data_IF_617765266453
#
_entry.id   IF_617765266453
#
_cell.length_a   1.000
_cell.length_b   1.000
_cell.length_c   1.000
_cell.angle_alpha   90.00
_cell.angle_beta   90.00
_cell.angle_gamma   90.00
#
_symmetry.space_group_name_H-M   'P 1'
#
loop_
_entity.id
_entity.type
_entity.pdbx_description
1 polymer ?
#
# COMPACT_ATOMS: atom_id res chain seq x y z
N UNK A 1 -23.39 14.87 -21.35
CA UNK A 1 -23.87 15.64 -21.66
C UNK A 1 -22.07 16.20 -22.10
N UNK A 2 -21.37 16.37 -21.42
CA UNK A 2 -19.92 17.13 -21.56
C UNK A 2 -19.26 16.22 -22.63
N UNK A 3 -19.27 15.28 -23.04
CA UNK A 3 -18.94 14.07 -23.78
C UNK A 3 -19.00 14.85 -25.36
N UNK A 4 -20.69 15.12 -25.81
CA UNK A 4 -20.85 15.67 -26.80
C UNK A 4 -20.25 17.27 -27.55
N UNK A 5 -20.40 17.99 -26.02
CA UNK A 5 -20.12 18.93 -26.15
C UNK A 5 -18.31 19.55 -26.59
N UNK A 6 -17.69 18.48 -25.98
CA UNK A 6 -15.95 18.55 -26.35
C UNK A 6 -15.35 18.09 -27.60
N UNK A 7 -16.83 16.91 -28.21
CA UNK A 7 -16.32 16.51 -29.46
C UNK A 7 -16.60 17.55 -30.46
N UNK A 8 -17.22 19.23 -30.67
CA UNK A 8 -17.62 19.99 -31.33
C UNK A 8 -16.18 20.91 -31.28
N UNK A 9 -15.25 20.53 -30.21
CA UNK A 9 -14.58 21.71 -29.82
C UNK A 9 -12.91 21.19 -30.12
N UNK A 10 -12.62 20.18 -30.58
CA UNK A 10 -11.74 19.13 -30.76
C UNK A 10 -11.45 18.83 -32.19
N UNK A 11 -9.91 19.21 -32.66
CA UNK A 11 -9.72 19.10 -34.14
C UNK A 11 -9.67 17.12 -34.22
N UNK A 12 -9.58 16.12 -33.02
CA UNK A 12 -10.04 14.92 -33.43
C UNK A 12 -11.00 14.60 -32.40
N UNK A 13 -11.27 13.07 -33.06
CA UNK A 13 -12.42 12.47 -31.90
C UNK A 13 -11.77 12.35 -30.72
N UNK A 14 -12.77 12.90 -29.13
CA UNK A 14 -12.27 12.55 -28.06
C UNK A 14 -12.98 11.15 -27.43
N UNK A 15 -12.23 10.10 -27.30
CA UNK A 15 -12.53 9.00 -26.68
C UNK A 15 -11.94 8.57 -25.46
N UNK A 16 -12.76 7.80 -25.01
CA UNK A 16 -12.54 7.56 -23.20
C UNK A 16 -11.29 6.77 -23.47
N UNK A 17 -11.02 5.89 -24.83
CA UNK A 17 -9.86 5.01 -24.34
C UNK A 17 -7.98 5.35 -23.92
N UNK A 18 -7.62 6.69 -23.58
CA UNK A 18 -6.98 7.17 -23.27
C UNK A 18 -6.56 7.84 -21.86
N UNK A 19 -7.77 7.65 -21.34
CA UNK A 19 -7.67 8.14 -19.65
C UNK A 19 -6.76 6.97 -19.69
N UNK A 20 -6.05 7.48 -18.16
CA UNK A 20 -4.43 7.08 -17.86
C UNK A 20 -5.16 6.75 -16.05
N UNK A 21 -6.02 8.00 -15.70
CA UNK A 21 -6.06 8.18 -13.90
C UNK A 21 -7.53 8.84 -13.91
N UNK A 22 -8.07 7.76 -13.38
CA UNK A 22 -9.58 8.42 -12.52
C UNK A 22 -9.06 9.10 -11.08
N UNK A 23 -9.81 10.06 -10.77
CA UNK A 23 -9.16 10.59 -9.37
C UNK A 23 -10.51 11.12 -9.05
N UNK A 24 -10.95 10.16 -7.37
CA UNK A 24 -11.45 10.17 -6.35
C UNK A 24 -11.10 11.82 -5.79
N UNK A 25 -11.64 12.73 -4.91
CA UNK A 25 -11.54 13.22 -3.48
C UNK A 25 -11.68 12.15 -2.85
N UNK A 26 -11.12 12.71 -1.50
CA UNK A 26 -11.31 11.80 -0.19
C UNK A 26 -12.80 11.53 0.19
N UNK A 27 -13.32 12.63 0.21
CA UNK A 27 -15.07 12.99 0.97
C UNK A 27 -15.84 11.96 0.05
N UNK A 28 -15.45 11.68 -1.08
CA UNK A 28 -16.31 10.88 -1.97
C UNK A 28 -16.20 9.85 -1.89
N UNK A 29 -14.90 9.24 -1.97
CA UNK A 29 -14.28 7.69 -1.41
C UNK A 29 -15.09 7.44 -0.66
N UNK A 30 -15.18 8.06 0.51
CA UNK A 30 -15.71 7.73 1.78
C UNK A 30 -17.18 7.57 1.66
N UNK A 31 -18.04 8.24 0.50
CA UNK A 31 -19.49 7.85 0.40
C UNK A 31 -19.46 6.53 -0.28
N UNK A 32 -18.43 5.83 -0.97
CA UNK A 32 -18.60 5.44 -1.97
C UNK A 32 -18.53 5.44 -3.90
N UNK A 33 -17.79 4.81 -4.27
CA UNK A 33 -17.32 5.27 -5.48
C UNK A 33 -18.18 4.36 -6.88
N UNK A 34 -18.92 3.21 -6.44
CA UNK A 34 -19.38 2.23 -7.21
C UNK A 34 -20.16 3.00 -8.21
N UNK A 35 -20.85 3.97 -8.14
CA UNK A 35 -21.49 4.59 -9.32
C UNK A 35 -21.01 4.98 -9.89
N UNK A 36 -20.06 5.78 -9.15
CA UNK A 36 -19.23 6.49 -10.46
C UNK A 36 -18.46 5.51 -11.46
N UNK A 37 -17.70 4.07 -11.12
CA UNK A 37 -17.02 3.56 -11.71
C UNK A 37 -17.87 3.02 -12.75
N UNK A 38 -19.23 2.52 -12.19
CA UNK A 38 -20.17 1.58 -13.16
C UNK A 38 -20.01 2.49 -14.36
N UNK A 39 -20.35 3.78 -14.53
CA UNK A 39 -19.90 4.87 -16.08
C UNK A 39 -18.72 4.35 -16.44
N UNK A 40 -17.84 4.41 -15.88
CA UNK A 40 -16.31 3.46 -16.30
C UNK A 40 -16.32 2.53 -16.65
N UNK A 41 -16.96 1.05 -16.68
CA UNK A 41 -17.10 0.06 -16.90
C UNK A 41 -18.05 -0.48 -17.71
N UNK A 42 -18.97 0.60 -17.84
CA UNK A 42 -20.10 0.18 -18.99
C UNK A 42 -19.96 0.48 -20.09
N UNK A 43 -19.10 1.11 -20.94
CA UNK A 43 -18.65 1.37 -22.23
C UNK A 43 -17.37 0.66 -22.56
N UNK A 44 -17.77 0.11 -23.44
CA UNK A 44 -16.22 -0.63 -24.15
C UNK A 44 -15.44 0.52 -24.22
N UNK A 45 -15.64 1.62 -25.09
CA UNK A 45 -14.28 2.19 -24.78
C UNK A 45 -13.56 2.97 -23.61
N UNK A 46 -13.74 2.67 -22.58
CA UNK A 46 -13.03 2.73 -21.53
C UNK A 46 -12.03 2.18 -21.22
N UNK A 47 -10.52 2.67 -20.92
CA UNK A 47 -9.44 1.98 -20.39
C UNK A 47 -9.97 1.38 -18.66
N UNK A 48 -9.50 -0.21 -18.86
CA UNK A 48 -9.47 -1.01 -18.04
C UNK A 48 -8.11 -0.69 -17.10
N UNK A 49 -7.35 -0.11 -18.23
CA UNK A 49 -5.67 0.45 -17.47
C UNK A 49 -5.32 1.55 -16.62
N UNK A 50 -6.74 2.30 -16.58
CA UNK A 50 -7.04 3.38 -15.57
C UNK A 50 -6.44 2.97 -14.29
N UNK A 51 -5.73 4.16 -13.69
CA UNK A 51 -5.81 3.86 -12.31
C UNK A 51 -6.59 4.64 -11.36
N UNK A 52 -7.04 4.19 -10.66
CA UNK A 52 -7.87 5.06 -9.56
C UNK A 52 -7.29 5.09 -8.57
N UNK A 53 -7.18 6.56 -8.07
CA UNK A 53 -6.24 7.86 -6.88
C UNK A 53 -7.74 8.29 -5.93
N UNK A 54 -6.91 8.30 -5.02
CA UNK A 54 -7.89 9.19 -4.21
C UNK A 54 -6.93 10.50 -3.18
N UNK A 55 -7.38 11.22 -3.64
CA UNK A 55 -6.45 12.92 -3.21
C UNK A 55 -7.43 13.29 -1.71
N UNK A 56 -6.38 13.68 -1.08
CA UNK A 56 -6.84 14.32 0.16
C UNK A 56 -7.25 15.72 -0.39
N UNK A 57 -8.49 16.16 -0.85
CA UNK A 57 -8.98 17.36 -0.99
C UNK A 57 -9.68 17.56 -2.55
N UNK A 58 -9.88 18.12 -3.16
CA UNK A 58 -11.24 18.81 -4.52
C UNK A 58 -9.77 18.07 -5.89
N UNK A 59 -10.31 17.26 -6.31
CA UNK A 59 -9.43 16.65 -7.84
C UNK A 59 -9.66 18.23 -9.13
N UNK A 60 -10.26 18.81 -8.45
CA UNK A 60 -10.90 19.99 -9.48
C UNK A 60 -9.95 21.61 -8.72
N UNK A 61 -9.38 21.55 -7.58
CA UNK A 61 -8.18 22.47 -7.11
C UNK A 61 -6.97 21.36 -7.65
N UNK A 62 -6.86 20.70 -7.14
CA UNK A 62 -5.85 19.86 -8.09
C UNK A 62 -5.09 20.04 -9.18
N UNK A 63 -6.07 20.53 -10.47
CA UNK A 63 -6.18 20.50 -11.56
C UNK A 63 -5.86 22.11 -11.81
N UNK A 64 -6.03 22.65 -11.13
CA UNK A 64 -6.41 24.00 -11.46
C UNK A 64 -4.67 24.56 -10.80
N UNK A 65 -4.40 23.81 -9.63
CA UNK A 65 -3.22 24.44 -8.54
C UNK A 65 -1.91 23.83 -9.97
N UNK A 66 -1.79 22.52 -10.67
CA UNK A 66 -1.34 21.72 -11.40
C UNK A 66 -0.91 22.86 -12.45
N UNK A 67 -1.63 23.79 -12.80
CA UNK A 67 -1.07 24.55 -13.88
C UNK A 67 -0.39 26.01 -13.60
N UNK A 68 0.16 25.97 -12.46
CA UNK A 68 1.19 27.10 -11.49
C UNK A 68 2.26 26.45 -11.49
N UNK A 69 2.36 25.29 -10.87
CA UNK A 69 3.95 24.33 -11.25
C UNK A 69 4.60 25.20 -12.46
N UNK A 70 5.55 25.27 -11.65
CA UNK A 70 6.54 26.04 -12.60
C UNK A 70 7.65 24.72 -13.63
N UNK A 71 7.94 24.05 -12.43
CA UNK A 71 9.15 22.60 -12.35
C UNK A 71 8.44 21.35 -13.26
N UNK A 72 7.48 21.30 -13.09
CA UNK A 72 6.59 19.95 -13.21
C UNK A 72 5.80 19.69 -14.32
N UNK A 73 5.86 18.77 -15.92
CA UNK A 73 5.06 18.60 -16.75
C UNK A 73 3.87 18.93 -16.62
N UNK A 74 2.62 18.85 -17.45
CA UNK A 74 1.09 19.15 -17.36
C UNK A 74 0.92 17.81 -16.42
N UNK A 75 -0.45 18.33 -15.65
CA UNK A 75 -0.88 16.98 -15.03
C UNK A 75 -0.45 15.59 -15.24
N UNK A 76 -1.34 15.34 -16.51
CA UNK A 76 -1.32 13.61 -16.75
C UNK A 76 0.02 13.06 -16.64
N UNK A 77 0.84 14.03 -17.57
CA UNK A 77 2.27 13.32 -17.40
C UNK A 77 2.97 13.08 -16.20
N UNK A 78 2.78 14.11 -15.31
CA UNK A 78 3.45 14.09 -14.03
C UNK A 78 2.73 12.97 -13.29
N UNK A 79 1.24 12.82 -12.99
CA UNK A 79 0.63 11.32 -11.98
C UNK A 79 1.06 10.35 -13.23
N UNK A 80 1.14 10.07 -14.18
CA UNK A 80 1.69 8.89 -15.00
C UNK A 80 2.91 8.45 -14.63
N UNK A 81 4.15 9.62 -14.36
CA UNK A 81 5.49 8.98 -14.12
C UNK A 81 5.64 8.78 -12.34
N UNK A 82 4.61 9.77 -11.66
CA UNK A 82 4.56 9.60 -10.66
C UNK A 82 4.05 8.19 -10.28
N UNK A 83 3.28 8.07 -10.12
CA UNK A 83 2.48 6.41 -9.89
C UNK A 83 3.70 5.21 -10.99
N UNK A 84 3.92 5.61 -11.94
CA UNK A 84 4.88 4.49 -12.17
C UNK A 84 6.04 4.33 -11.18
N UNK A 85 6.77 5.37 -11.20
CA UNK A 85 7.80 5.75 -10.28
C UNK A 85 7.10 5.18 -8.56
N UNK A 86 6.57 4.92 -8.61
CA UNK A 86 6.06 5.16 -7.03
C UNK A 86 5.63 3.39 -6.99
N UNK A 87 5.40 2.71 -7.83
CA UNK A 87 5.11 1.31 -8.27
C UNK A 87 6.35 0.40 -8.57
N UNK A 88 7.42 0.98 -8.64
CA UNK A 88 8.82 0.54 -8.58
C UNK A 88 9.24 0.60 -7.27
N UNK A 89 8.86 1.34 -6.21
CA UNK A 89 9.48 1.78 -4.49
C UNK A 89 8.36 1.13 -4.30
N UNK A 90 7.45 0.51 -4.26
CA UNK A 90 6.37 -0.81 -3.53
C UNK A 90 5.79 0.98 -2.72
N UNK A 91 5.13 2.15 -2.94
CA UNK A 91 5.06 3.15 -2.51
C UNK A 91 3.40 3.43 -2.67
N UNK A 92 3.03 2.58 -3.38
CA UNK A 92 1.57 2.27 -3.89
C UNK A 92 0.65 1.34 -4.74
N UNK A 93 -0.21 1.05 -4.62
CA UNK A 93 -0.44 -0.66 -4.89
C UNK A 93 -1.24 -0.85 -6.29
N UNK A 94 -1.51 -2.00 -6.84
CA UNK A 94 -2.12 -1.89 -7.83
C UNK A 94 -3.60 -1.45 -7.96
N UNK A 95 -3.83 -0.28 -8.37
CA UNK A 95 -5.23 0.29 -8.67
C UNK A 95 -5.97 0.31 -10.00
N UNK A 96 -5.01 -0.22 -10.78
CA UNK A 96 -6.19 -0.05 -11.87
C UNK A 96 -7.63 -0.65 -12.19
N UNK A 97 -8.56 0.08 -12.70
CA UNK A 97 -9.66 -0.16 -12.77
C UNK A 97 -10.23 -1.92 -12.97
N UNK A 98 -9.60 -2.48 -13.94
CA UNK A 98 -9.79 -3.89 -14.05
C UNK A 98 -9.64 -4.74 -12.68
N UNK A 99 -8.49 -4.56 -11.70
CA UNK A 99 -8.46 -5.23 -10.70
C UNK A 99 -9.27 -4.91 -9.34
N UNK A 100 -9.80 -3.40 -9.37
CA UNK A 100 -10.06 -2.93 -8.50
C UNK A 100 -11.67 -3.22 -8.31
N UNK A 101 -12.31 -3.54 -9.48
CA UNK A 101 -13.79 -3.85 -10.30
C UNK A 101 -13.98 -5.32 -9.36
N UNK A 102 -12.50 -5.70 -9.90
CA UNK A 102 -12.98 -7.07 -9.41
C UNK A 102 -12.99 -7.55 -7.83
N UNK A 103 -11.92 -6.52 -6.78
CA UNK A 103 -12.05 -6.94 -6.14
C UNK A 103 -13.26 -6.06 -4.91
N UNK A 104 -13.75 -5.08 -5.93
CA UNK A 104 -14.89 -4.52 -5.18
C UNK A 104 -16.27 -5.29 -4.75
N UNK A 105 -15.76 -6.34 -5.52
CA UNK A 105 -17.40 -7.19 -5.68
C UNK A 105 -16.68 -8.80 -4.93
N UNK A 106 -15.73 -8.74 -4.64
CA UNK A 106 -14.96 -10.01 -3.46
C UNK A 106 -15.67 -10.04 -2.27
N UNK A 107 -16.04 -10.99 -1.69
CA UNK A 107 -16.10 -11.44 -0.32
C UNK A 107 -14.51 -11.74 0.49
N UNK A 108 -13.58 -11.76 -0.23
CA UNK A 108 -12.42 -12.03 0.48
C UNK A 108 -11.29 -11.84 0.30
N UNK A 109 -11.15 -10.31 -0.81
CA UNK A 109 -10.13 -9.45 -0.47
C UNK A 109 -10.95 -8.03 -0.76
N UNK A 110 -10.72 -7.06 -0.20
CA UNK A 110 -10.78 -5.52 -0.46
C UNK A 110 -10.26 -4.40 -1.57
N UNK A 111 -10.41 -4.07 -2.13
CA UNK A 111 -9.30 -3.43 -3.06
C UNK A 111 -8.39 -2.13 -2.28
N UNK A 112 -7.76 -1.57 -2.87
CA UNK A 112 -6.55 -0.70 -2.33
C UNK A 112 -6.21 0.22 -4.03
N UNK A 113 -6.05 1.73 -3.08
CA UNK A 113 -5.94 2.47 -4.04
C UNK A 113 -4.79 3.61 -3.93
N UNK A 114 -4.11 4.39 -4.54
CA UNK A 114 -2.97 5.55 -4.55
C UNK A 114 -3.91 6.39 -3.43
N UNK A 115 -2.94 6.65 -3.07
CA UNK A 115 -3.69 7.83 -1.39
C UNK A 115 -2.39 8.97 -1.81
N UNK A 116 -2.82 10.27 -2.00
CA UNK A 116 -2.21 11.51 -2.41
C UNK A 116 -2.81 12.85 -1.55
N UNK A 117 -1.68 13.62 -1.34
CA UNK A 117 -1.71 14.70 -1.45
C UNK A 117 -1.44 16.14 -2.28
N UNK A 118 -1.79 17.11 -2.08
CA UNK A 118 -1.36 18.17 -3.16
C UNK A 118 -0.69 19.38 -2.36
N UNK A 119 -0.31 20.42 -3.06
CA UNK A 119 0.10 22.01 -2.49
C UNK A 119 0.86 22.79 -3.75
N UNK A 120 1.52 23.51 -2.91
CA UNK A 120 1.89 24.43 -4.21
C UNK A 120 3.28 23.95 -4.75
N UNK A 121 3.72 23.32 -4.37
CA UNK A 121 4.50 22.32 -4.97
C UNK A 121 4.52 21.31 -5.44
N UNK A 122 4.15 20.77 -5.27
CA UNK A 122 3.43 19.64 -6.23
C UNK A 122 2.29 18.52 -5.72
N UNK A 123 2.42 17.44 -6.33
CA UNK A 123 1.61 16.47 -5.65
C UNK A 123 2.24 15.29 -5.23
N UNK A 124 1.88 14.55 -4.25
CA UNK A 124 2.52 13.59 -3.44
C UNK A 124 2.11 12.59 -3.39
N UNK A 125 2.81 11.19 -3.33
CA UNK A 125 1.97 9.66 -2.74
C UNK A 125 2.44 9.94 -1.33
N UNK A 126 1.00 9.56 -0.38
CA UNK A 126 1.22 9.48 0.61
C UNK A 126 1.20 7.88 1.46
N UNK A 127 0.60 7.25 0.30
CA UNK A 127 0.49 5.75 0.13
C UNK A 127 -0.98 5.11 -0.22
N UNK A 128 -1.50 4.26 0.41
CA UNK A 128 -2.07 3.74 0.14
C UNK A 128 -3.86 4.23 1.04
N UNK A 129 -4.94 4.24 0.40
CA UNK A 129 -6.15 4.38 0.33
C UNK A 129 -7.03 2.52 0.75
N UNK A 130 -7.55 2.62 1.75
CA UNK A 130 -8.12 1.30 2.43
C UNK A 130 -9.70 1.41 1.96
N UNK A 131 -10.27 0.34 1.14
CA UNK A 131 -11.62 0.28 1.05
C UNK A 131 -12.28 -0.65 2.14
N UNK A 132 -13.56 -0.72 2.05
CA UNK A 132 -14.02 -1.57 2.58
C UNK A 132 -15.25 -2.48 1.20
N UNK A 133 -15.37 -3.12 0.29
CA UNK A 133 -16.13 -2.88 -1.33
C UNK A 133 -15.58 -1.73 -1.31
N UNK A 134 -16.20 -0.21 -1.93
CA UNK A 134 -16.73 0.23 -2.49
C UNK A 134 -16.39 1.52 -1.53
N UNK A 135 -16.08 1.67 -0.20
CA UNK A 135 -16.40 2.61 0.56
C UNK A 135 -14.61 2.72 1.01
N UNK A 136 -13.92 3.83 1.07
CA UNK A 136 -13.17 4.02 1.67
C UNK A 136 -13.25 4.04 3.14
N UNK A 137 -12.29 3.58 3.60
CA UNK A 137 -12.51 2.95 5.05
C UNK A 137 -11.24 3.48 6.19
N UNK A 138 -10.60 3.69 5.18
CA UNK A 138 -9.05 4.52 6.04
C UNK A 138 -8.03 4.62 4.81
N UNK A 139 -6.85 4.77 5.12
CA UNK A 139 -5.51 5.06 4.77
C UNK A 139 -4.39 4.96 5.36
N UNK A 140 -3.16 4.20 4.71
CA UNK A 140 -1.86 3.77 4.93
C UNK A 140 -1.00 4.77 4.56
N UNK A 141 0.30 4.92 5.69
CA UNK A 141 1.66 5.85 4.98
C UNK A 141 2.43 4.83 3.73
N UNK A 142 3.72 5.59 3.61
CA UNK A 142 4.24 5.17 3.00
C UNK A 142 5.23 3.32 3.41
N UNK A 143 5.44 3.38 4.25
CA UNK A 143 6.19 2.30 4.91
C UNK A 143 5.26 1.39 5.43
N UNK A 144 3.47 1.43 5.83
CA UNK A 144 2.64 0.70 6.32
C UNK A 144 2.32 -0.01 4.73
N UNK A 145 2.04 0.99 3.65
CA UNK A 145 1.83 0.21 2.35
C UNK A 145 3.08 -0.56 1.77
N UNK A 146 4.35 -0.31 1.91
CA UNK A 146 5.26 -1.22 1.32
C UNK A 146 5.60 -2.38 2.71
N UNK A 147 4.93 -1.82 3.88
CA UNK A 147 4.52 -3.46 4.74
C UNK A 147 3.50 -4.17 4.97
N UNK A 148 2.19 -3.68 3.50
CA UNK A 148 1.38 -4.53 3.22
C UNK A 148 1.43 -5.24 1.92
N UNK A 149 2.43 -4.72 1.02
CA UNK A 149 3.13 -5.40 0.15
C UNK A 149 3.73 -6.77 0.79
N UNK A 150 4.86 -6.85 1.51
CA UNK A 150 5.18 -7.60 1.93
C UNK A 150 4.04 -8.42 2.60
N UNK A 151 3.21 -8.28 3.81
CA UNK A 151 1.96 -8.92 3.90
C UNK A 151 1.50 -9.79 3.12
N UNK A 152 1.41 -9.13 1.68
CA UNK A 152 0.31 -9.67 0.70
C UNK A 152 1.48 -11.06 0.11
N UNK A 153 3.06 -10.89 0.25
CA UNK A 153 3.86 -11.43 -0.65
C UNK A 153 4.15 -11.12 -1.94
N UNK A 154 4.08 -9.80 -2.03
CA UNK A 154 4.60 -9.24 -3.34
C UNK A 154 5.69 -8.97 -2.96
N UNK A 155 6.32 -8.08 -4.40
CA UNK A 155 8.10 -7.77 -4.41
C UNK A 155 7.65 -6.47 -3.40
N UNK A 156 9.07 -6.11 -2.94
CA UNK A 156 8.88 -4.77 -2.10
C UNK A 156 10.34 -4.20 -2.43
N UNK A 157 9.86 -2.78 -2.43
CA UNK A 157 11.83 -2.37 -2.74
C UNK A 157 11.51 -0.87 -2.10
N UNK A 158 11.92 -0.46 -0.88
CA UNK A 158 11.65 0.45 -0.27
C UNK A 158 12.48 1.10 1.05
N UNK A 159 12.99 2.05 1.64
CA UNK A 159 13.97 2.76 2.68
C UNK A 159 12.76 2.18 4.25
N UNK A 160 13.63 1.97 4.92
CA UNK A 160 12.52 1.97 6.18
C UNK A 160 13.84 2.72 7.05
N UNK A 161 13.48 3.26 8.27
CA UNK A 161 14.52 4.14 8.91
C UNK A 161 13.95 3.73 10.12
N UNK A 162 15.49 3.64 10.75
CA UNK A 162 15.29 3.33 12.60
C UNK A 162 15.66 4.64 13.54
N UNK A 163 15.49 4.97 14.27
CA UNK A 163 15.67 5.98 15.44
C UNK A 163 16.76 5.15 16.07
N UNK A 164 17.76 5.97 16.74
CA UNK A 164 18.80 5.09 17.49
C UNK A 164 18.21 4.90 18.99
N UNK A 165 16.88 5.58 19.45
CA UNK A 165 16.37 4.76 20.42
C UNK A 165 15.24 3.89 20.89
N UNK A 166 15.37 3.16 19.36
CA UNK A 166 14.08 1.80 19.11
C UNK A 166 15.01 1.22 18.99
N UNK A 167 16.53 1.19 19.14
CA UNK A 167 17.92 -0.35 18.61
C UNK A 167 18.56 0.06 20.29
N UNK A 168 18.69 1.05 20.68
CA UNK A 168 20.00 1.12 21.71
C UNK A 168 19.11 2.61 23.10
N UNK A 169 19.20 1.90 23.99
CA UNK A 169 19.05 3.31 25.37
C UNK A 169 20.29 4.07 25.23
N UNK A 170 20.05 4.89 24.28
CA UNK A 170 21.16 6.40 24.07
C UNK A 170 20.30 7.72 24.56
N UNK A 171 20.70 8.45 25.79
CA UNK A 171 20.69 9.49 25.93
C UNK A 171 20.98 10.59 25.79
N UNK A 172 20.64 10.97 24.03
CA UNK A 172 21.42 11.47 23.11
C UNK A 172 20.62 12.67 22.50
N UNK A 173 21.01 14.29 22.15
CA UNK A 173 19.64 14.78 21.57
C UNK A 173 19.76 14.78 19.99
N UNK A 174 20.69 14.09 19.44
CA UNK A 174 20.79 14.38 17.55
C UNK A 174 20.04 12.78 17.11
N UNK A 175 19.45 13.24 15.66
CA UNK A 175 18.62 12.24 14.77
C UNK A 175 19.65 11.14 14.90
N UNK A 176 20.17 10.25 15.34
CA UNK A 176 21.14 9.28 15.21
C UNK A 176 19.98 7.69 14.45
N UNK A 177 20.67 7.39 14.09
CA UNK A 177 19.93 6.15 13.17
C UNK A 177 20.44 4.79 12.26
N UNK A 178 19.60 4.06 11.87
CA UNK A 178 19.86 3.17 10.48
C UNK A 178 18.55 3.37 9.70
N UNK A 179 19.33 3.44 8.53
CA UNK A 179 18.51 3.47 7.41
C UNK A 179 18.74 2.23 6.45
N UNK A 180 17.86 1.49 6.35
CA UNK A 180 18.24 -0.03 5.76
C UNK A 180 17.02 -0.18 3.86
N UNK A 181 17.79 -0.57 3.83
CA UNK A 181 16.74 -1.07 2.33
C UNK A 181 16.59 -2.05 2.17
N UNK A 182 15.12 -2.35 2.10
CA UNK A 182 14.73 -3.50 1.83
C UNK A 182 14.09 -3.78 0.59
N UNK A 183 14.68 -5.15 0.17
CA UNK A 183 14.91 -5.33 -1.30
C UNK A 183 13.64 -6.91 -1.59
N UNK A 184 13.42 -7.62 -1.29
CA UNK A 184 13.04 -8.83 -1.12
C UNK A 184 12.56 -9.42 0.17
N UNK A 185 11.35 -9.53 0.59
CA UNK A 185 10.59 -10.90 1.17
C UNK A 185 9.99 -12.32 0.44
N UNK A 186 9.72 -13.12 1.50
CA UNK A 186 10.17 -14.34 1.46
C UNK A 186 8.45 -14.46 2.25
N UNK A 187 7.36 -14.51 1.85
CA UNK A 187 6.37 -14.36 2.72
C UNK A 187 5.86 -16.56 3.34
N UNK A 188 5.66 -16.63 3.99
CA UNK A 188 5.03 -18.08 4.15
C UNK A 188 3.74 -18.06 5.12
N UNK A 189 2.33 -18.32 4.71
CA UNK A 189 1.40 -18.29 5.60
C UNK A 189 0.50 -20.25 6.00
N UNK A 190 0.65 -19.92 7.26
CA UNK A 190 -0.05 -21.25 7.84
C UNK A 190 -1.73 -20.78 8.35
N UNK A 191 -2.74 -21.43 8.34
CA UNK A 191 -3.73 -21.38 8.51
C UNK A 191 -4.44 -22.09 9.62
N UNK A 192 -5.07 -22.32 10.56
CA UNK A 192 -5.20 -23.09 11.72
C UNK A 192 -6.80 -22.69 11.62
N UNK A 193 -8.08 -23.97 11.52
CA UNK A 193 -9.16 -23.35 12.03
C UNK A 193 -9.67 -24.34 13.24
N UNK A 194 -9.42 -24.15 14.25
CA UNK A 194 -10.51 -24.81 15.35
C UNK A 194 -11.24 -24.08 16.54
N UNK A 195 -12.25 -24.30 15.78
CA UNK A 195 -13.37 -23.82 16.66
C UNK A 195 -14.15 -22.25 15.52
N UNK A 196 -14.27 -21.27 16.56
CA UNK A 196 -15.39 -20.38 15.39
C UNK A 196 -14.22 -18.97 15.04
N UNK A 197 -12.83 -18.86 15.77
CA UNK A 197 -12.17 -17.75 14.81
C UNK A 197 -10.67 -18.58 14.43
N UNK A 198 -10.28 -18.32 13.70
CA UNK A 198 -9.08 -18.79 12.61
C UNK A 198 -7.79 -17.93 13.10
N UNK A 199 -6.89 -19.13 13.72
CA UNK A 199 -5.30 -18.48 13.06
C UNK A 199 -4.36 -18.45 12.32
N UNK A 200 -4.24 -17.46 11.94
CA UNK A 200 -3.01 -17.18 11.02
C UNK A 200 -1.78 -17.12 11.39
N UNK A 201 -0.92 -17.53 10.73
CA UNK A 201 0.62 -17.65 11.34
C UNK A 201 1.06 -17.50 10.14
N UNK A 202 2.06 -16.07 9.96
CA UNK A 202 3.05 -15.32 9.12
C UNK A 202 4.46 -15.86 9.48
N UNK A 203 5.09 -15.68 8.14
CA UNK A 203 6.27 -15.90 8.89
C UNK A 203 7.16 -15.02 7.40
N UNK A 204 7.55 -14.15 7.58
CA UNK A 204 8.41 -13.14 6.44
C UNK A 204 9.61 -12.92 7.03
N UNK A 205 10.51 -13.39 5.81
CA UNK A 205 11.96 -13.87 5.56
C UNK A 205 12.10 -12.27 4.92
N UNK A 206 12.65 -11.26 5.38
CA UNK A 206 13.55 -9.88 4.44
C UNK A 206 14.43 -10.18 4.54
N UNK A 207 15.19 -9.36 3.03
CA UNK A 207 16.47 -9.35 2.79
C UNK A 207 16.56 -8.01 2.56
N UNK A 208 17.73 -6.98 2.92
CA UNK A 208 17.85 -5.91 2.93
C UNK A 208 19.00 -5.31 2.89
N UNK A 209 19.92 -4.10 2.64
CA UNK A 209 20.81 -3.81 2.82
C UNK A 209 21.04 -2.49 3.81
N UNK A 210 22.53 -2.25 4.80
CA UNK A 210 22.01 -1.32 5.43
C UNK A 210 22.96 -0.07 4.47
N UNK A 211 22.13 0.77 4.16
CA UNK A 211 22.30 2.12 3.54
C UNK A 211 23.02 3.22 4.06
N UNK A 212 23.45 3.31 5.38
CA UNK A 212 23.51 4.48 6.32
C UNK A 212 23.61 3.69 7.62
N UNK A 213 24.70 3.68 8.67
CA UNK A 213 23.91 3.77 9.98
C UNK A 213 25.11 4.81 11.32
N UNK A 214 24.93 5.52 12.22
CA UNK A 214 25.36 6.21 12.70
C UNK A 214 25.70 5.30 14.29
N UNK A 215 24.89 4.35 14.21
CA UNK A 215 25.22 3.51 15.18
C UNK A 215 26.58 2.60 15.45
N UNK A 216 27.27 2.41 16.57
CA UNK A 216 28.45 2.34 16.74
C UNK A 216 28.57 0.25 16.62
N UNK A 217 27.96 -0.21 15.22
CA UNK A 217 27.48 -1.89 15.20
C UNK A 217 28.47 -1.89 14.24
N UNK A 218 29.60 -2.75 14.29
CA UNK A 218 30.25 -3.87 13.39
C UNK A 218 29.99 -4.58 12.60
N UNK A 219 29.15 -4.00 11.67
CA UNK A 219 28.79 -4.93 10.15
C UNK A 219 29.14 -5.97 9.81
N UNK A 220 30.54 -5.89 9.53
CA UNK A 220 31.79 -7.33 9.31
C UNK A 220 31.75 -8.43 10.21
N UNK A 221 31.18 -7.84 11.60
CA UNK A 221 31.24 -8.89 13.01
C UNK A 221 29.90 -9.33 12.71
N UNK A 222 30.28 -11.08 12.47
CA UNK A 222 28.87 -11.23 12.97
C UNK A 222 27.63 -11.33 14.08
N UNK A 223 28.56 -11.31 15.25
CA UNK A 223 27.69 -10.84 15.86
C UNK A 223 26.84 -9.74 16.58
N UNK A 224 27.23 -8.90 15.78
CA UNK A 224 26.98 -6.85 15.72
C UNK A 224 25.61 -7.01 14.72
N UNK A 225 26.32 -7.72 13.62
CA UNK A 225 24.88 -7.68 12.53
C UNK A 225 23.85 -8.58 12.94
N UNK A 226 24.02 -9.86 13.71
CA UNK A 226 22.78 -10.52 14.37
C UNK A 226 21.80 -10.26 15.09
N UNK A 227 23.12 -8.98 15.84
CA UNK A 227 22.31 -8.35 17.42
C UNK A 227 21.06 -7.80 16.18
N UNK A 228 21.60 -6.41 15.12
CA UNK A 228 21.27 -5.53 14.85
C UNK A 228 19.76 -6.07 13.75
N UNK A 229 19.96 -7.63 13.07
CA UNK A 229 19.22 -7.70 12.17
C UNK A 229 17.67 -8.40 13.33
N UNK A 230 17.99 -8.77 14.19
CA UNK A 230 17.06 -9.36 15.34
C UNK A 230 16.54 -8.31 15.90
N UNK A 231 16.80 -7.32 16.75
CA UNK A 231 16.41 -5.51 16.66
C UNK A 231 14.68 -5.21 15.81
N UNK A 232 15.92 -5.22 14.22
CA UNK A 232 15.03 -4.10 13.48
C UNK A 232 14.24 -5.41 13.15
N UNK A 233 13.98 -6.76 13.31
CA UNK A 233 13.22 -7.77 12.71
C UNK A 233 11.90 -7.58 14.04
N UNK A 234 12.55 -7.42 15.40
CA UNK A 234 11.10 -7.37 16.41
C UNK A 234 10.41 -5.44 15.93
N UNK A 235 10.98 -4.68 15.68
CA UNK A 235 10.42 -3.34 15.21
C UNK A 235 9.61 -3.36 13.99
N UNK A 236 10.25 -4.52 13.06
CA UNK A 236 9.28 -4.60 11.52
C UNK A 236 7.97 -5.69 11.79
N UNK A 237 8.09 -6.94 12.84
CA UNK A 237 7.02 -7.35 13.38
C UNK A 237 5.98 -6.61 14.36
N UNK A 238 6.56 -5.85 15.02
CA UNK A 238 5.77 -4.83 15.99
C UNK A 238 5.05 -3.75 15.30
N UNK A 239 5.57 -2.99 13.67
CA UNK A 239 4.99 -2.61 12.82
C UNK A 239 3.41 -3.25 12.30
N UNK A 240 4.18 -4.39 11.69
CA UNK A 240 3.39 -5.42 10.87
C UNK A 240 2.08 -6.01 11.51
N UNK A 241 2.53 -6.24 12.65
CA UNK A 241 1.23 -6.27 14.19
C UNK A 241 -0.33 -4.97 14.42
N UNK A 242 0.72 -3.93 14.54
CA UNK A 242 -0.04 -2.41 14.33
C UNK A 242 -0.82 -2.35 12.92
N UNK A 243 -0.73 -2.54 11.88
CA UNK A 243 -1.34 -2.78 10.68
C UNK A 243 -2.45 -3.57 10.45
N UNK A 244 -1.86 -4.74 10.72
CA UNK A 244 -3.28 -5.66 11.11
C UNK A 244 -4.12 -5.52 12.29
N UNK A 245 -3.97 -5.20 13.14
CA UNK A 245 -4.63 -4.71 13.93
C UNK A 245 -5.82 -3.40 13.55
N UNK A 246 -4.75 -2.02 12.89
CA UNK A 246 -5.21 -1.61 11.89
C UNK A 246 -6.78 -1.73 10.94
N UNK A 247 -6.11 -2.33 10.05
CA UNK A 247 -7.02 -3.44 9.01
C UNK A 247 -7.95 -3.62 9.84
N UNK A 248 -7.95 -4.52 10.50
CA UNK A 248 -9.32 -5.23 11.44
C UNK A 248 -9.97 -4.00 12.10
N UNK A 249 -9.76 -3.01 12.74
CA UNK A 249 -10.65 -2.44 13.16
C UNK A 249 -11.25 -1.58 12.16
N UNK A 250 -10.95 -1.04 10.99
CA UNK A 250 -11.53 -0.81 9.60
C UNK A 250 -12.15 -1.44 9.10
N UNK A 251 -12.14 -3.11 9.52
CA UNK A 251 -13.14 -4.17 8.56
C UNK A 251 -12.27 -4.12 6.98
N UNK A 252 -11.07 -3.82 6.93
CA UNK A 252 -10.82 -4.01 5.47
C UNK A 252 -9.92 -5.05 5.42
N UNK A 253 -9.49 -5.85 4.39
CA UNK A 253 -8.87 -7.41 4.71
C UNK A 253 -8.21 -6.96 3.02
N UNK A 254 -7.52 -5.93 3.03
CA UNK A 254 -6.38 -6.14 1.37
C UNK A 254 -5.54 -6.98 1.11
N UNK A 255 -4.88 -7.62 2.34
CA UNK A 255 -3.72 -8.78 2.39
C UNK A 255 -4.61 -9.89 1.55
N UNK A 256 -6.02 -10.30 1.72
CA UNK A 256 -6.64 -11.15 1.04
C UNK A 256 -6.50 -12.59 2.18
N UNK A 257 -6.58 -12.43 3.17
CA UNK A 257 -6.93 -13.60 4.06
C UNK A 257 -7.79 -14.39 4.29
N UNK A 258 -9.00 -13.42 3.98
CA UNK A 258 -10.55 -14.41 3.61
C UNK A 258 -10.14 -15.12 2.47
N UNK A 259 -8.85 -14.97 1.26
CA UNK A 259 -9.13 -15.88 0.16
C UNK A 259 -8.09 -17.29 0.67
N UNK A 260 -7.41 -16.47 1.18
CA UNK A 260 -6.29 -18.09 1.47
C UNK A 260 -7.21 -19.21 2.51
N UNK A 261 -8.34 -18.48 3.72
CA UNK A 261 -8.90 -19.23 4.49
C UNK A 261 -10.25 -20.21 3.53
N UNK A 262 -10.59 -19.04 2.40
CA UNK A 262 -11.44 -19.75 1.85
C UNK A 262 -11.08 -21.46 0.42
N UNK A 263 -9.19 -21.10 0.05
CA UNK A 263 -8.63 -21.80 -0.62
C UNK A 263 -8.83 -23.38 0.33
N UNK A 264 -8.33 -23.29 1.68
CA UNK A 264 -7.90 -24.18 2.65
C UNK A 264 -8.66 -24.63 3.49
N UNK A 265 -9.85 -24.12 3.60
CA UNK A 265 -10.54 -24.25 4.48
C UNK A 265 -12.18 -24.04 4.38
N UNK A 266 -12.35 -24.13 2.96
CA UNK A 266 -13.66 -24.38 2.24
C UNK A 266 -15.06 -24.34 3.13
N UNK A 267 -15.37 -25.67 3.62
CA UNK A 267 -16.42 -25.86 4.72
C UNK A 267 -16.76 -24.59 5.83
N UNK A 268 -15.66 -24.41 6.23
CA UNK A 268 -15.70 -23.57 7.25
C UNK A 268 -15.92 -22.19 6.17
N UNK A 269 -15.32 -22.07 5.70
CA UNK A 269 -15.28 -20.43 4.63
C UNK A 269 -16.92 -20.46 4.79
N UNK A 270 -17.77 -21.12 4.14
CA UNK A 270 -19.21 -21.57 3.55
C UNK A 270 -20.02 -21.20 5.18
N UNK A 271 -19.92 -21.72 5.99
CA UNK A 271 -20.41 -21.81 7.18
C UNK A 271 -20.45 -20.17 8.03
N UNK A 272 -19.69 -19.55 7.48
CA UNK A 272 -19.22 -17.89 8.21
C UNK A 272 -19.39 -17.05 7.49
N UNK A 273 -19.47 -16.02 7.59
CA UNK A 273 -18.98 -14.04 7.12
C UNK A 273 -17.88 -14.09 7.35
N UNK A 274 -16.53 -14.03 6.40
CA UNK A 274 -15.92 -13.72 6.39
C UNK A 274 -15.72 -12.06 7.13
N UNK A 275 -16.11 -11.35 6.74
CA UNK A 275 -16.39 -9.90 6.90
C UNK A 275 -16.82 -9.93 8.59
N UNK A 276 -17.87 -10.73 9.32
CA UNK A 276 -18.05 -10.71 10.26
C UNK A 276 -16.92 -11.05 11.31
N UNK A 277 -16.30 -11.94 10.87
CA UNK A 277 -14.70 -12.98 11.67
C UNK A 277 -13.80 -12.17 11.58
N UNK A 278 -13.85 -11.86 10.67
CA UNK A 278 -12.26 -10.98 10.51
C UNK A 278 -11.64 -10.20 11.27
N UNK A 279 -12.15 -9.15 12.49
CA UNK A 279 -12.05 -8.26 13.31
C UNK A 279 -11.40 -9.66 14.60
N UNK A 280 -11.59 -10.69 14.47
CA UNK A 280 -11.59 -11.67 15.62
C UNK A 280 -10.33 -12.37 15.09
N UNK A 281 -10.21 -12.99 13.77
CA UNK A 281 -9.02 -13.00 13.31
C UNK A 281 -7.44 -13.18 14.13
N UNK A 282 -6.71 -14.17 14.94
CA UNK A 282 -5.68 -14.28 15.45
C UNK A 282 -3.97 -14.56 14.66
N UNK A 283 -3.29 -13.14 14.81
CA UNK A 283 -2.51 -13.24 13.85
C UNK A 283 -1.28 -13.29 14.60
N UNK A 284 -0.69 -14.29 14.00
CA UNK A 284 1.20 -14.49 14.74
C UNK A 284 2.27 -14.23 13.55
N UNK A 285 3.08 -13.28 13.90
CA UNK A 285 4.28 -13.28 12.97
C UNK A 285 5.04 -13.15 13.23
N UNK A 286 5.74 -13.83 12.73
CA UNK A 286 7.19 -14.28 12.63
C UNK A 286 7.96 -13.01 11.77
N UNK A 287 9.10 -12.62 12.09
CA UNK A 287 9.76 -11.69 11.02
C UNK A 287 11.10 -12.09 11.04
N UNK A 288 12.11 -12.46 9.99
CA UNK A 288 13.44 -12.18 10.13
C UNK A 288 13.88 -11.29 8.91
N UNK A 289 14.93 -10.93 9.21
CA UNK A 289 15.60 -9.67 8.38
C UNK A 289 17.46 -10.84 8.11
N UNK A 290 17.76 -10.73 7.43
CA UNK A 290 19.07 -11.07 7.16
C UNK A 290 20.03 -9.96 5.68
N UNK A 291 20.73 -9.08 6.39
CA UNK A 291 21.29 -7.89 5.37
C UNK A 291 22.50 -8.57 4.14
N UNK A 292 22.77 -8.67 3.05
CA UNK A 292 23.27 -9.10 2.33
C UNK A 292 24.44 -8.47 1.97
N UNK A 293 24.37 -7.35 2.30
CA UNK A 293 25.41 -6.00 2.29
C UNK A 293 25.55 -4.86 2.97
N UNK A 294 26.65 -4.37 3.31
CA UNK A 294 26.55 -2.95 3.83
C UNK A 294 27.09 -1.56 3.11
N UNK A 295 26.62 -0.53 3.17
CA UNK A 295 27.07 0.84 2.22
C UNK A 295 28.37 0.78 3.07
N UNK A 296 29.13 2.49 3.17
CA UNK A 296 29.83 2.72 4.14
C UNK A 296 29.40 3.34 5.05
N UNK A 297 30.04 2.39 6.16
CA UNK A 297 29.85 2.53 7.62
C UNK A 297 31.03 3.77 8.29
N UNK A 298 30.27 4.23 8.99
CA UNK A 298 31.52 5.51 9.71
C UNK A 298 32.61 4.45 10.63
#
# INVERSE_FOLDING_TARGET
>A
QSRDQIRYTSGKKVEGGKIQHIIFSKELAEKGIDNILDVFIRDSENPLLANIIVVDGSPLEMLNMSREYKDKPRLGVYLANLIRDARRHTATPESRIYNFTILQYSETIDPVASYMRFDEIGVNIEGSALFNRNKMVGNINLIETSLLHALMGERIQFGYYIDAHSIQDESGSGKRGVTIFLHRVKRKVKTYVNGTSPEINISLDFKGIVNETDLNYRLDQSKDKKTLEDKISILIKQDCIKLLKYLQEIGSDPIGFGEIIRAKHNEYFKSVSWKSIYPDVKFDIDVKLNFEFYGATN
#
